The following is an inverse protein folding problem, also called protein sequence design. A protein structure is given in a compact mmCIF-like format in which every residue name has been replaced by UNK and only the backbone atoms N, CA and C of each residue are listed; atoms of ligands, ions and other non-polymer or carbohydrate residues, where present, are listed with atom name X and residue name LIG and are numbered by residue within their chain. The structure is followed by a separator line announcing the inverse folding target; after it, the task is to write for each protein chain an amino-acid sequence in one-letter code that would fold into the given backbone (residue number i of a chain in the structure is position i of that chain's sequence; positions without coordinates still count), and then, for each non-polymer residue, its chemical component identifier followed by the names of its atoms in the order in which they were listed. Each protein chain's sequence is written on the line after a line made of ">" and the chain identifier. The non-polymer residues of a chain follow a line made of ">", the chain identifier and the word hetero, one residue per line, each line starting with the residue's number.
data_IF_543753135660
#
_entry.id   IF_543753135660
#
_cell.length_a   1.000
_cell.length_b   1.000
_cell.length_c   1.000
_cell.angle_alpha   90.00
_cell.angle_beta   90.00
_cell.angle_gamma   90.00
#
_symmetry.space_group_name_H-M   'P 1'
#
loop_
_entity.id
_entity.type
_entity.pdbx_description
1 polymer ?
2 polymer ?
3 non-polymer ?
4 water ?
#
# COMPACT_ATOMS: atom_id res chain seq x y z
N UNK A 1 -11.35 -15.87 -6.53
CA UNK A 1 -10.62 -16.18 -5.30
C UNK A 1 -9.44 -15.22 -5.11
N UNK A 2 -9.43 -14.17 -5.84
CA UNK A 2 -8.48 -13.08 -5.91
C UNK A 2 -7.04 -13.45 -5.81
N UNK A 3 -6.31 -13.15 -6.92
CA UNK A 3 -4.85 -13.49 -6.88
C UNK A 3 -4.17 -12.53 -5.92
N UNK A 4 -2.95 -12.88 -5.47
CA UNK A 4 -2.22 -11.99 -4.54
C UNK A 4 -1.87 -10.71 -5.30
N UNK A 5 -1.60 -10.79 -6.58
CA UNK A 5 -1.28 -9.59 -7.41
C UNK A 5 -2.44 -8.60 -7.36
N UNK A 6 -3.66 -9.08 -7.54
CA UNK A 6 -4.89 -8.37 -7.53
C UNK A 6 -5.21 -7.79 -6.15
N UNK A 7 -4.91 -8.55 -5.14
CA UNK A 7 -5.14 -8.11 -3.75
C UNK A 7 -4.20 -6.89 -3.48
N UNK A 8 -3.03 -6.91 -4.02
CA UNK A 8 -2.04 -5.79 -3.85
C UNK A 8 -2.61 -4.51 -4.48
N UNK A 9 -3.13 -4.73 -5.71
CA UNK A 9 -3.74 -3.53 -6.38
C UNK A 9 -4.88 -3.02 -5.59
N UNK A 10 -5.83 -3.91 -5.16
CA UNK A 10 -6.99 -3.38 -4.42
C UNK A 10 -6.61 -2.63 -3.19
N UNK A 11 -5.61 -3.15 -2.46
CA UNK A 11 -5.17 -2.53 -1.19
C UNK A 11 -4.28 -1.35 -1.25
N UNK A 12 -3.36 -1.30 -2.15
CA UNK A 12 -2.38 -0.20 -2.24
C UNK A 12 -2.35 0.67 -3.42
N UNK A 13 -3.17 0.44 -4.46
CA UNK A 13 -3.06 1.30 -5.66
C UNK A 13 -4.11 2.38 -5.67
N UNK A 14 -3.59 3.64 -5.71
CA UNK A 14 -4.47 4.81 -5.81
C UNK A 14 -3.81 5.77 -6.85
N UNK A 15 -3.95 5.43 -8.11
CA UNK A 15 -3.42 6.19 -9.20
C UNK A 15 -4.29 7.35 -9.71
N UNK A 16 -5.41 7.62 -9.15
CA UNK A 16 -6.28 8.68 -9.64
C UNK A 16 -6.22 9.92 -8.82
N UNK A 17 -5.29 10.01 -7.89
CA UNK A 17 -4.99 11.09 -7.00
C UNK A 17 -3.45 11.11 -6.82
N UNK A 18 -2.88 12.30 -6.85
CA UNK A 18 -1.45 12.50 -6.69
C UNK A 18 -1.04 12.58 -5.21
N UNK A 19 -2.04 12.69 -4.35
CA UNK A 19 -1.76 12.76 -2.90
C UNK A 19 -3.09 12.66 -2.16
N UNK A 20 -3.04 12.42 -0.89
CA UNK A 20 -4.11 12.31 0.06
C UNK A 20 -4.81 13.67 0.08
N UNK A 21 -6.05 13.60 -0.36
CA UNK A 21 -7.00 14.69 -0.49
C UNK A 21 -7.13 15.53 0.79
N UNK A 22 -7.68 14.86 1.78
CA UNK A 22 -7.96 15.44 3.09
C UNK A 22 -7.71 14.46 4.21
N UNK A 23 -8.14 14.76 5.40
CA UNK A 23 -8.05 14.03 6.63
C UNK A 23 -8.90 12.76 6.63
N UNK A 24 -9.96 12.85 5.82
CA UNK A 24 -10.93 11.84 5.63
C UNK A 24 -10.50 10.82 4.53
N UNK A 25 -9.36 11.04 3.90
CA UNK A 25 -8.91 10.12 2.84
C UNK A 25 -8.80 8.67 3.30
N UNK A 26 -8.08 8.39 4.39
CA UNK A 26 -7.96 7.00 4.84
C UNK A 26 -9.31 6.41 5.15
N UNK A 27 -10.12 7.19 5.80
CA UNK A 27 -11.47 6.81 6.21
C UNK A 27 -12.27 6.27 5.01
N UNK A 28 -12.27 7.04 3.97
CA UNK A 28 -12.95 6.76 2.72
C UNK A 28 -12.46 5.47 1.99
N UNK A 29 -11.18 5.58 1.75
CA UNK A 29 -10.40 4.58 1.00
C UNK A 29 -10.36 3.25 1.70
N UNK A 30 -10.26 3.19 3.01
CA UNK A 30 -10.22 1.84 3.65
C UNK A 30 -11.58 1.22 3.38
N UNK A 31 -12.64 1.99 3.48
CA UNK A 31 -14.01 1.51 3.23
C UNK A 31 -14.21 1.08 1.77
N UNK A 32 -13.92 2.02 0.87
CA UNK A 32 -14.00 1.84 -0.55
C UNK A 32 -13.32 0.58 -1.08
N UNK A 33 -12.13 0.33 -0.59
CA UNK A 33 -11.35 -0.85 -1.06
C UNK A 33 -11.78 -2.11 -0.34
N UNK A 34 -12.88 -2.00 0.38
CA UNK A 34 -13.45 -3.08 1.17
C UNK A 34 -12.47 -3.54 2.25
N UNK A 35 -11.71 -2.70 2.88
CA UNK A 35 -10.75 -3.08 3.90
C UNK A 35 -11.31 -2.93 5.29
N UNK A 36 -12.56 -2.64 5.47
CA UNK A 36 -13.18 -2.51 6.79
C UNK A 36 -14.42 -3.39 6.90
N UNK A 37 -14.59 -4.30 5.98
CA UNK A 37 -15.74 -5.22 5.93
C UNK A 37 -15.89 -6.20 7.05
N UNK A 38 -14.92 -6.88 7.58
CA UNK A 38 -15.14 -7.83 8.70
C UNK A 38 -14.54 -7.30 9.98
N UNK A 39 -13.31 -6.90 9.82
CA UNK A 39 -12.41 -6.32 10.85
C UNK A 39 -12.00 -4.93 10.37
N UNK A 40 -11.24 -4.21 11.18
CA UNK A 40 -10.72 -2.86 10.82
C UNK A 40 -9.24 -3.17 10.47
N UNK A 41 -8.90 -3.18 9.21
CA UNK A 41 -7.45 -3.47 8.91
C UNK A 41 -6.79 -2.28 9.65
N UNK A 42 -5.86 -2.53 10.55
CA UNK A 42 -5.23 -1.48 11.32
C UNK A 42 -4.26 -0.58 10.61
N UNK A 43 -3.50 -1.06 9.69
CA UNK A 43 -2.49 -0.27 8.95
C UNK A 43 -2.48 -0.57 7.48
N UNK A 44 -2.39 0.44 6.64
CA UNK A 44 -2.36 0.15 5.18
C UNK A 44 -1.73 1.29 4.40
N UNK A 45 -1.09 1.01 3.25
CA UNK A 45 -0.54 2.12 2.49
C UNK A 45 -1.08 2.19 1.06
N UNK A 46 -1.39 3.42 0.66
CA UNK A 46 -1.87 3.65 -0.77
C UNK A 46 -0.79 4.38 -1.53
N UNK A 47 -0.38 3.96 -2.72
CA UNK A 47 0.67 4.62 -3.50
C UNK A 47 -0.08 5.41 -4.61
N UNK A 48 0.32 6.64 -4.79
CA UNK A 48 -0.28 7.51 -5.77
C UNK A 48 0.65 7.58 -6.98
N UNK A 49 0.89 6.46 -7.64
CA UNK A 49 1.76 6.39 -8.81
C UNK A 49 1.05 5.46 -9.81
N UNK A 50 1.54 5.52 -11.07
CA UNK A 50 0.80 4.66 -12.05
C UNK A 50 1.09 3.23 -11.70
N UNK A 51 0.32 2.30 -12.18
CA UNK A 51 0.57 0.83 -11.91
C UNK A 51 1.91 0.43 -12.50
N UNK A 52 2.11 0.94 -13.73
CA UNK A 52 3.39 0.62 -14.42
C UNK A 52 4.62 0.94 -13.58
N UNK A 53 4.63 2.11 -12.97
CA UNK A 53 5.77 2.58 -12.15
C UNK A 53 5.94 1.71 -10.90
N UNK A 54 4.84 1.29 -10.32
CA UNK A 54 4.93 0.43 -9.10
C UNK A 54 5.41 -0.90 -9.64
N UNK A 55 4.77 -1.41 -10.72
CA UNK A 55 5.28 -2.74 -11.27
C UNK A 55 6.73 -2.68 -11.55
N UNK A 56 7.24 -1.57 -12.09
CA UNK A 56 8.69 -1.47 -12.37
C UNK A 56 9.59 -1.62 -11.19
N UNK A 57 9.15 -1.42 -9.95
CA UNK A 57 9.98 -1.50 -8.76
C UNK A 57 10.61 -2.89 -8.62
N UNK A 58 9.85 -3.88 -9.04
CA UNK A 58 10.23 -5.29 -9.06
C UNK A 58 11.51 -5.50 -9.85
N UNK A 59 11.94 -4.45 -10.58
CA UNK A 59 13.20 -4.62 -11.36
C UNK A 59 14.24 -3.61 -10.90
N UNK A 60 14.00 -3.10 -9.67
CA UNK A 60 14.86 -2.10 -9.03
C UNK A 60 15.81 -2.65 -7.95
N UNK A 61 16.00 -2.02 -6.83
CA UNK A 61 16.98 -2.44 -5.81
C UNK A 61 16.53 -3.62 -4.96
N UNK A 62 17.24 -4.73 -5.12
CA UNK A 62 16.88 -5.97 -4.36
C UNK A 62 17.41 -5.82 -2.96
N UNK A 63 16.56 -6.08 -2.03
CA UNK A 63 16.76 -5.98 -0.56
C UNK A 63 16.04 -7.06 0.16
N UNK A 64 16.45 -7.36 1.36
CA UNK A 64 15.72 -8.37 2.18
C UNK A 64 14.36 -7.84 2.54
N UNK A 65 13.38 -8.69 2.77
CA UNK A 65 12.05 -8.31 3.24
C UNK A 65 12.25 -8.46 4.79
N UNK A 66 11.30 -7.92 5.52
CA UNK A 66 11.21 -7.94 6.93
C UNK A 66 11.22 -9.38 7.48
N UNK A 67 10.67 -10.28 6.70
CA UNK A 67 10.54 -11.70 7.07
C UNK A 67 11.76 -12.49 6.75
N UNK A 68 12.78 -11.85 6.21
CA UNK A 68 14.03 -12.51 5.84
C UNK A 68 14.09 -13.03 4.42
N UNK A 69 12.97 -13.04 3.71
CA UNK A 69 12.97 -13.51 2.30
C UNK A 69 13.79 -12.47 1.51
N UNK A 70 14.25 -12.76 0.32
CA UNK A 70 15.03 -11.84 -0.49
C UNK A 70 14.34 -11.48 -1.80
N UNK A 71 13.04 -11.46 -1.81
CA UNK A 71 12.28 -11.12 -3.01
C UNK A 71 11.67 -9.70 -2.83
N UNK A 72 12.38 -8.89 -2.07
CA UNK A 72 11.88 -7.50 -1.84
C UNK A 72 12.73 -6.56 -2.71
N UNK A 73 12.01 -5.48 -3.11
CA UNK A 73 12.67 -4.47 -3.99
C UNK A 73 12.21 -3.08 -3.51
N UNK A 74 13.19 -2.20 -3.48
CA UNK A 74 13.10 -0.85 -3.10
C UNK A 74 13.07 0.06 -4.35
N UNK A 75 12.14 0.98 -4.33
CA UNK A 75 12.09 1.92 -5.52
C UNK A 75 13.37 2.75 -5.46
N UNK A 76 13.95 3.02 -6.69
CA UNK A 76 15.18 3.84 -6.74
C UNK A 76 14.81 5.29 -6.36
N UNK A 77 13.61 5.68 -6.71
CA UNK A 77 13.04 6.97 -6.53
C UNK A 77 12.01 7.00 -5.45
N UNK A 78 11.67 8.17 -4.96
CA UNK A 78 10.66 8.36 -3.94
C UNK A 78 9.31 8.39 -4.65
N UNK A 79 8.28 7.83 -4.04
CA UNK A 79 6.95 7.80 -4.69
C UNK A 79 5.95 8.53 -3.80
N UNK A 80 4.79 8.98 -4.20
CA UNK A 80 3.81 9.65 -3.35
C UNK A 80 2.98 8.54 -2.66
N UNK A 81 2.92 8.55 -1.34
CA UNK A 81 2.12 7.50 -0.65
C UNK A 81 1.32 8.14 0.46
N UNK A 82 0.37 7.42 1.01
CA UNK A 82 -0.47 7.80 2.13
C UNK A 82 -0.51 6.59 3.11
N UNK A 83 -0.06 6.84 4.32
CA UNK A 83 -0.13 5.83 5.38
C UNK A 83 -1.45 6.00 6.10
N UNK A 84 -2.15 4.89 6.30
CA UNK A 84 -3.44 4.88 7.02
C UNK A 84 -3.19 4.10 8.29
N UNK A 85 -3.55 4.67 9.42
CA UNK A 85 -3.30 3.93 10.72
C UNK A 85 -4.49 4.04 11.60
N UNK A 86 -5.11 2.89 11.98
CA UNK A 86 -6.30 2.95 12.84
C UNK A 86 -6.03 3.73 14.12
N UNK A 87 -6.98 4.60 14.42
CA UNK A 87 -6.86 5.42 15.66
C UNK A 87 -7.10 4.48 16.86
N UNK A 88 -6.63 5.00 18.00
CA UNK A 88 -6.68 4.38 19.29
C UNK A 88 -8.10 4.07 19.74
N UNK A 89 -9.02 4.96 19.45
CA UNK A 89 -10.39 4.85 19.86
C UNK A 89 -11.31 4.11 18.94
N UNK A 90 -10.86 3.88 17.74
CA UNK A 90 -11.57 3.19 16.66
C UNK A 90 -11.93 1.78 17.12
N UNK A 91 -13.07 1.34 16.61
CA UNK A 91 -13.61 0.01 16.86
C UNK A 91 -14.68 -0.36 15.80
N UNK A 92 -14.53 -1.62 15.42
CA UNK A 92 -15.41 -2.25 14.45
C UNK A 92 -16.86 -2.08 14.94
N UNK A 93 -17.77 -1.66 14.10
CA UNK A 93 -17.59 -1.32 12.70
C UNK A 93 -17.33 0.12 12.35
N UNK A 94 -17.15 1.02 13.31
CA UNK A 94 -16.88 2.45 12.93
C UNK A 94 -15.37 2.65 12.85
N UNK A 95 -14.74 2.11 11.83
CA UNK A 95 -13.29 2.22 11.69
C UNK A 95 -12.86 3.67 11.52
N UNK A 96 -11.83 4.11 12.24
CA UNK A 96 -11.31 5.49 12.12
C UNK A 96 -9.81 5.39 11.81
N UNK A 97 -9.29 6.30 11.01
CA UNK A 97 -7.89 6.34 10.60
C UNK A 97 -7.29 7.72 10.48
N UNK A 98 -6.06 7.89 10.85
CA UNK A 98 -5.29 9.09 10.72
C UNK A 98 -4.62 8.83 9.31
N UNK A 99 -4.55 9.89 8.55
CA UNK A 99 -3.93 9.83 7.25
C UNK A 99 -2.67 10.67 7.19
N UNK A 100 -1.58 10.09 6.74
CA UNK A 100 -0.31 10.74 6.59
C UNK A 100 0.18 10.66 5.13
N UNK A 101 0.25 11.79 4.48
CA UNK A 101 0.73 11.97 3.11
C UNK A 101 2.25 12.10 3.25
N UNK A 102 3.03 11.42 2.44
CA UNK A 102 4.46 11.47 2.42
C UNK A 102 5.00 11.07 1.04
N UNK A 103 6.25 11.35 0.83
CA UNK A 103 7.02 11.00 -0.37
C UNK A 103 8.11 10.04 0.17
N UNK A 104 8.15 8.79 -0.23
CA UNK A 104 9.16 7.87 0.29
C UNK A 104 9.49 6.75 -0.72
N UNK A 105 10.52 5.98 -0.48
CA UNK A 105 10.93 4.86 -1.39
C UNK A 105 9.97 3.77 -1.03
N UNK A 106 9.40 2.95 -1.88
CA UNK A 106 8.48 1.93 -1.33
C UNK A 106 9.32 0.63 -1.39
N UNK A 107 8.89 -0.34 -0.64
CA UNK A 107 9.58 -1.65 -0.66
C UNK A 107 8.39 -2.64 -0.82
N UNK A 108 8.58 -3.44 -1.83
CA UNK A 108 7.45 -4.44 -2.15
C UNK A 108 8.01 -5.80 -2.39
N UNK A 109 7.22 -6.87 -2.09
CA UNK A 109 7.69 -8.25 -2.37
C UNK A 109 7.21 -8.53 -3.80
N UNK A 110 7.96 -9.15 -4.62
CA UNK A 110 7.43 -9.43 -6.01
C UNK A 110 7.41 -10.94 -6.26
N UNK A 111 6.52 -11.30 -7.16
CA UNK A 111 6.34 -12.71 -7.61
C UNK A 111 5.94 -12.70 -9.07
N UNK A 112 6.05 -13.76 -9.84
CA UNK A 112 5.62 -13.73 -11.28
C UNK A 112 4.12 -13.59 -11.41
N UNK A 113 3.54 -13.15 -12.53
CA UNK A 113 2.04 -13.10 -12.55
C UNK A 113 1.61 -14.32 -13.40
N UNK B 4 5.20 -10.10 -15.89
CA UNK B 4 6.16 -11.18 -15.55
C UNK B 4 6.40 -11.22 -14.06
N UNK B 5 6.84 -10.10 -13.52
CA UNK B 5 7.14 -9.97 -12.05
C UNK B 5 6.34 -8.80 -11.53
N UNK B 6 5.44 -9.11 -10.59
CA UNK B 6 4.58 -8.08 -10.00
C UNK B 6 4.61 -8.12 -8.46
N UNK B 7 4.32 -6.97 -7.89
CA UNK B 7 4.26 -6.79 -6.47
C UNK B 7 3.04 -7.56 -5.89
N UNK B 8 3.35 -8.14 -4.74
CA UNK B 8 2.30 -8.96 -4.05
C UNK B 8 2.11 -8.65 -2.61
N UNK B 9 3.02 -7.90 -2.00
CA UNK B 9 2.96 -7.47 -0.59
C UNK B 9 3.73 -6.12 -0.49
N UNK B 10 3.27 -5.26 0.37
CA UNK B 10 3.89 -3.95 0.60
C UNK B 10 4.75 -4.17 1.86
N UNK B 11 6.03 -4.00 1.76
CA UNK B 11 6.88 -4.24 2.94
C UNK B 11 7.01 -2.99 3.80
N UNK B 12 7.13 -1.81 3.32
CA UNK B 12 7.29 -0.58 4.06
C UNK B 12 7.79 0.52 3.13
N UNK B 13 7.96 1.68 3.65
CA UNK B 13 8.40 2.96 3.29
C UNK B 13 9.83 3.26 3.91
N UNK B 14 10.61 3.89 3.16
CA UNK B 14 11.90 4.41 3.12
C UNK B 14 12.92 3.41 3.67
X LIG C 1 0.35 -6.80 2.13
X LIG C 1 1.14 -7.10 3.39
X LIG C 1 0.33 -8.11 1.37
X LIG C 1 -0.94 -6.28 2.52
X LIG C 1 1.13 -5.84 1.30
#
# INVERSE_FOLDING_TARGET
>A
KETAAAKFERQHMDSSTSAASSSNYCNQMMKSRNLTKDRCKPVNTFVHESLADVQAVCSQKNVACKNGQTNCYQSYSTMSITDCRETGSSKYPNCAYKTTQANKHIIVACEGNPYVPV
>B
EGSPYVPVHYDASV
>C hetero
1 SO4 S O1 O2 O3 O4
#
